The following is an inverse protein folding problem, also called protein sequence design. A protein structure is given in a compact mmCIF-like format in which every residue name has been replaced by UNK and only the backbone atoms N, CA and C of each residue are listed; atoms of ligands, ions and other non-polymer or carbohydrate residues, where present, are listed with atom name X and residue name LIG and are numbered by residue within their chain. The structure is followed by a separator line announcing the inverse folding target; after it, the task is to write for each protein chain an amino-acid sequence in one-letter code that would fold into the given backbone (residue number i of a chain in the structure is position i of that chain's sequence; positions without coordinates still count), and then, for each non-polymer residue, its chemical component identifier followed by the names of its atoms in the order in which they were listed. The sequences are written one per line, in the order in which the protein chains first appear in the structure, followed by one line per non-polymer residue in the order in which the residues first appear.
data_IF_856301753002
#
_entry.id   IF_856301753002
#
_cell.length_a   1.000
_cell.length_b   1.000
_cell.length_c   1.000
_cell.angle_alpha   90.00
_cell.angle_beta   90.00
_cell.angle_gamma   90.00
#
_symmetry.space_group_name_H-M   'P 1'
#
loop_
_entity.id
_entity.type
_entity.pdbx_description
1 polymer ?
#
# COMPACT_ATOMS: atom_id res chain seq x y z
N UNK A 1 -2.37 13.29 -21.22
CA UNK A 1 -3.69 13.23 -20.06
C UNK A 1 -2.94 13.48 -18.76
N UNK A 2 -4.10 13.78 -18.01
CA UNK A 2 -3.95 13.91 -16.14
C UNK A 2 -2.95 12.86 -15.81
N UNK A 3 -2.07 12.80 -14.93
CA UNK A 3 -1.73 11.94 -14.18
C UNK A 3 -2.56 11.44 -13.44
N UNK A 4 -3.02 9.70 -13.22
CA UNK A 4 -3.71 9.54 -11.88
C UNK A 4 -2.68 8.51 -11.22
N UNK A 5 -3.60 8.52 -9.83
CA UNK A 5 -2.96 7.75 -8.52
C UNK A 5 -3.90 6.53 -7.92
N UNK A 6 -3.67 5.78 -8.12
CA UNK A 6 -4.43 4.72 -7.16
C UNK A 6 -4.42 4.34 -6.01
N UNK A 7 -4.65 5.08 -4.77
CA UNK A 7 -4.52 5.03 -3.51
C UNK A 7 -5.38 3.79 -2.55
N UNK A 8 -5.37 2.59 -2.16
CA UNK A 8 -5.64 1.48 -1.55
C UNK A 8 -5.73 1.92 0.09
N UNK A 9 -7.07 1.56 0.88
CA UNK A 9 -6.98 2.20 1.98
C UNK A 9 -6.70 4.17 2.09
N UNK A 10 -6.82 4.49 1.09
CA UNK A 10 -6.58 6.07 0.80
C UNK A 10 -7.90 7.45 2.06
N UNK A 11 -8.57 6.36 2.52
CA UNK A 11 -9.67 6.83 3.53
C UNK A 11 -8.87 7.38 4.84
N UNK A 12 -7.78 6.94 5.29
CA UNK A 12 -7.38 7.22 6.83
C UNK A 12 -5.98 6.58 7.19
N UNK A 13 -5.26 7.19 8.07
CA UNK A 13 -3.90 7.07 8.37
C UNK A 13 -3.25 7.78 7.30
N UNK A 14 -1.50 6.61 7.11
CA UNK A 14 -0.88 6.61 5.91
C UNK A 14 -1.34 7.01 4.57
N UNK A 15 -2.27 6.00 4.15
CA UNK A 15 -3.14 6.04 2.89
C UNK A 15 -3.76 7.19 2.50
N UNK A 16 -4.52 8.31 3.35
CA UNK A 16 -4.85 9.45 3.63
C UNK A 16 -3.77 10.61 3.10
N UNK A 17 -2.91 10.27 4.53
CA UNK A 17 -2.12 11.86 4.15
C UNK A 17 -1.10 11.56 3.06
N UNK A 18 -0.91 10.18 2.07
CA UNK A 18 -0.65 10.10 0.99
C UNK A 18 -1.41 10.69 -0.06
N UNK A 19 -2.88 9.94 -0.37
CA UNK A 19 -3.95 10.61 -1.23
C UNK A 19 -3.43 12.47 -1.20
N UNK A 20 -3.76 13.09 0.18
CA UNK A 20 -3.88 14.53 0.50
C UNK A 20 -2.27 15.58 -0.30
N UNK A 21 -1.14 14.41 -0.41
CA UNK A 21 -0.31 15.25 -0.90
C UNK A 21 -0.08 14.96 -2.25
N UNK A 22 -0.76 13.87 -2.95
CA UNK A 22 -0.24 13.34 -4.29
C UNK A 22 -1.39 14.39 -4.99
N UNK A 23 -2.61 14.97 -3.86
CA UNK A 23 -3.78 15.95 -5.05
C UNK A 23 -2.94 17.51 -4.49
N UNK A 24 -2.64 17.39 -3.53
CA UNK A 24 -1.61 18.86 -3.65
C UNK A 24 -0.69 19.06 -4.55
N UNK A 25 -0.08 17.62 -5.13
CA UNK A 25 1.11 17.64 -6.24
C UNK A 25 0.29 17.99 -7.73
N UNK A 26 -0.73 18.21 -7.75
CA UNK A 26 -1.51 18.10 -9.03
C UNK A 26 -2.22 16.84 -9.57
N UNK A 27 -1.49 15.90 -8.68
CA UNK A 27 -2.52 14.32 -9.37
C UNK A 27 -3.53 13.86 -9.01
N UNK A 28 -4.58 13.39 -10.39
CA UNK A 28 -5.99 12.93 -9.86
C UNK A 28 -5.43 11.50 -8.77
N UNK A 29 -6.50 11.52 -7.33
CA UNK A 29 -5.92 10.21 -7.07
C UNK A 29 -7.58 9.74 -6.48
N UNK A 30 -7.67 8.19 -7.21
CA UNK A 30 -8.68 7.37 -6.85
C UNK A 30 -8.27 6.64 -5.12
N UNK A 31 -9.14 6.77 -4.21
CA UNK A 31 -9.22 6.23 -3.04
C UNK A 31 -9.83 5.19 -3.68
N UNK A 32 -9.52 3.64 -2.57
CA UNK A 32 -10.18 2.69 -2.41
C UNK A 32 -10.26 2.42 -1.24
N UNK A 33 -11.33 2.37 0.11
CA UNK A 33 -11.64 1.86 0.74
C UNK A 33 -12.80 0.93 1.25
N UNK A 34 -13.13 0.15 2.09
CA UNK A 34 -14.39 0.46 2.89
C UNK A 34 -15.00 1.29 2.96
N UNK A 35 -14.98 2.34 3.38
CA UNK A 35 -15.67 3.18 4.07
C UNK A 35 -16.25 4.25 2.74
N UNK A 36 -17.56 4.52 2.73
CA UNK A 36 -18.20 5.27 2.36
C UNK A 36 -17.29 6.71 1.57
N UNK A 37 -16.52 7.47 2.07
CA UNK A 37 -15.63 8.16 2.17
C UNK A 37 -15.14 7.87 0.68
N UNK A 38 -14.84 6.75 0.59
CA UNK A 38 -13.51 6.38 -0.84
C UNK A 38 -14.38 6.64 -2.19
N UNK A 39 -13.60 7.13 -2.99
CA UNK A 39 -14.00 6.78 -4.58
C UNK A 39 -14.87 5.61 -4.97
N UNK A 40 -13.93 4.69 -4.72
CA UNK A 40 -14.33 3.22 -4.51
C UNK A 40 -14.62 2.81 -3.44
N UNK A 41 -15.87 2.62 -3.16
CA UNK A 41 -16.03 1.78 -1.90
C UNK A 41 -16.05 0.15 -2.37
N UNK A 42 -15.15 -0.34 -1.12
CA UNK A 42 -15.05 -1.99 -1.19
C UNK A 42 -14.36 -2.42 -0.65
N UNK A 43 -13.87 -4.15 -0.66
CA UNK A 43 -12.34 -4.64 -0.26
C UNK A 43 -11.91 -4.55 -1.30
N UNK A 44 -10.18 -4.25 -1.32
CA UNK A 44 -9.21 -4.36 -1.97
C UNK A 44 -8.76 -5.73 -2.29
N UNK A 45 -9.29 -6.45 -1.89
CA UNK A 45 -8.96 -8.07 -1.80
C UNK A 45 -9.62 -8.72 -2.63
N UNK A 46 -10.71 -8.01 -3.15
CA UNK A 46 -11.85 -8.41 -4.47
C UNK A 46 -11.41 -8.14 -5.80
N UNK A 47 -12.07 -8.80 -6.47
CA UNK A 47 -11.15 -8.29 -8.11
C UNK A 47 -12.46 -7.54 -8.78
N UNK A 48 -13.78 -7.83 -8.28
CA UNK A 48 -14.59 -6.02 -8.75
C UNK A 48 -14.19 -5.42 -8.10
N UNK A 49 -13.25 -4.92 -7.31
CA UNK A 49 -13.30 -3.70 -6.33
C UNK A 49 -11.97 -3.37 -7.16
N UNK A 50 -10.61 -4.46 -7.67
CA UNK A 50 -9.92 -3.63 -8.32
C UNK A 50 -10.20 -3.47 -9.64
N UNK A 51 -11.05 -3.86 -10.58
CA UNK A 51 -11.79 -4.06 -11.85
C UNK A 51 -12.29 -2.20 -11.91
N UNK A 52 -13.39 -2.05 -10.97
CA UNK A 52 -14.07 -0.77 -10.55
C UNK A 52 -13.03 0.51 -10.53
N UNK A 53 -11.92 0.11 -9.53
CA UNK A 53 -11.09 1.11 -9.42
C UNK A 53 -10.40 1.81 -10.59
N UNK A 54 -9.80 0.69 -11.34
CA UNK A 54 -9.16 0.86 -12.35
C UNK A 54 -10.36 2.06 -13.61
N UNK A 55 -11.01 1.17 -13.56
CA UNK A 55 -12.02 1.42 -14.85
C UNK A 55 -12.34 3.12 -14.49
N UNK A 56 -12.67 3.54 -12.76
CA UNK A 56 -12.73 4.53 -12.80
C UNK A 56 -11.39 5.92 -12.85
N UNK A 57 -10.34 4.79 -12.45
CA UNK A 57 -9.05 6.04 -12.86
C UNK A 57 -9.02 6.20 -14.50
N UNK A 58 -9.08 5.65 -14.92
CA UNK A 58 -8.59 5.43 -16.36
C UNK A 58 -9.88 6.79 -16.62
N UNK A 59 -10.93 6.59 -16.18
CA UNK A 59 -11.81 7.47 -17.02
C UNK A 59 -11.41 9.28 -16.82
N UNK A 60 -10.20 9.43 -15.49
CA UNK A 60 -9.80 10.35 -15.11
C UNK A 60 -8.49 11.13 -15.61
N UNK A 61 -7.87 9.72 -16.40
CA UNK A 61 -6.64 10.21 -16.87
C UNK A 61 -5.89 8.68 -16.96
N UNK A 62 -4.26 9.37 -17.40
CA UNK A 62 -3.36 7.90 -17.28
C UNK A 62 -2.95 7.31 -15.98
N UNK A 63 -2.91 6.16 -15.59
CA UNK A 63 -2.74 5.75 -14.39
C UNK A 63 -1.27 5.74 -14.23
N UNK A 64 -0.93 6.24 -13.60
CA UNK A 64 1.12 6.38 -13.25
C UNK A 64 1.67 5.82 -12.14
N UNK A 65 0.27 5.96 -11.73
CA UNK A 65 0.99 5.41 -9.62
C UNK A 65 -0.28 4.46 -9.09
N UNK A 66 0.41 3.39 -8.35
CA UNK A 66 -0.55 2.73 -7.53
C UNK A 66 0.19 2.62 -6.04
N UNK A 67 -0.60 3.00 -4.89
CA UNK A 67 -0.29 3.05 -3.91
C UNK A 67 -0.69 1.88 -2.80
N UNK A 68 -0.43 0.27 -2.86
CA UNK A 68 -0.75 -0.28 -1.74
C UNK A 68 -0.62 -0.04 -0.44
N UNK A 69 -1.71 0.46 0.32
CA UNK A 69 -1.52 0.87 1.86
C UNK A 69 -2.87 0.51 2.37
N UNK A 70 -3.56 -0.44 1.95
CA UNK A 70 -4.82 -0.82 2.51
C UNK A 70 -4.27 -2.17 3.47
N UNK A 71 -4.59 -2.03 4.75
CA UNK A 71 -3.89 -3.09 5.71
C UNK A 71 -5.49 -3.07 7.16
N UNK A 72 -4.97 -4.42 7.66
CA UNK A 72 -5.34 -4.08 9.11
C UNK A 72 -4.03 -4.89 9.96
N UNK A 73 -4.38 -4.05 11.32
CA UNK A 73 -3.46 -4.77 12.60
C UNK A 73 -4.68 -5.87 13.30
N UNK A 74 -4.30 -7.15 13.18
CA UNK A 74 -4.68 -8.24 14.56
C UNK A 74 -3.56 -8.53 15.16
N UNK A 75 -3.31 -8.61 16.52
CA UNK A 75 -2.27 -9.01 17.80
C UNK A 75 -2.94 -9.77 18.22
N UNK A 76 -2.33 -10.61 18.85
CA UNK A 76 -2.41 -11.85 19.52
C UNK A 76 -1.60 -12.97 19.50
N UNK A 77 -1.77 -14.01 20.74
CA UNK A 77 -0.70 -14.66 20.77
C UNK A 77 -0.96 -15.98 19.72
N UNK A 78 -0.02 -16.22 19.48
CA UNK A 78 0.14 -17.77 18.60
C UNK A 78 -1.13 -18.59 19.69
N UNK A 79 -2.22 -18.85 18.69
CA UNK A 79 -3.18 -20.32 18.84
C UNK A 79 -4.32 -18.99 19.73
N UNK A 80 -4.42 -18.04 19.58
CA UNK A 80 -6.12 -17.34 19.99
C UNK A 80 -6.34 -16.81 18.68
N UNK A 81 -6.14 -16.93 17.32
CA UNK A 81 -6.39 -16.40 16.33
C UNK A 81 -7.62 -17.12 15.79
N UNK A 82 -9.05 -17.01 15.46
CA UNK A 82 -9.98 -17.69 14.90
C UNK A 82 -9.65 -17.25 13.36
N UNK A 83 -10.13 -18.62 12.37
CA UNK A 83 -10.20 -18.10 11.22
C UNK A 83 -10.70 -17.10 10.87
N UNK A 84 -11.58 -16.50 10.76
CA UNK A 84 -12.26 -15.17 9.97
C UNK A 84 -10.60 -14.17 10.47
N UNK A 85 -10.02 -14.20 11.70
CA UNK A 85 -9.05 -13.20 12.08
C UNK A 85 -7.87 -13.40 10.96
N UNK A 86 -7.63 -14.31 10.51
CA UNK A 86 -6.48 -15.12 10.03
C UNK A 86 -6.99 -14.66 8.35
N UNK A 87 -8.10 -15.04 8.01
CA UNK A 87 -8.29 -14.25 6.69
C UNK A 87 -8.27 -13.31 6.62
N UNK A 88 -8.71 -12.28 7.25
CA UNK A 88 -9.08 -11.00 7.53
C UNK A 88 -7.69 -10.27 7.12
N UNK A 89 -6.97 -10.35 7.78
CA UNK A 89 -5.27 -9.82 8.11
C UNK A 89 -5.11 -10.58 6.22
N UNK A 90 -4.68 -11.61 6.00
CA UNK A 90 -4.04 -12.08 4.94
C UNK A 90 -4.94 -11.45 3.66
N UNK A 91 -5.87 -11.16 3.69
CA UNK A 91 -6.74 -10.86 2.69
C UNK A 91 -6.51 -9.20 2.06
N UNK A 92 -6.62 -8.34 3.71
CA UNK A 92 -6.22 -6.89 3.64
C UNK A 92 -4.75 -6.43 3.09
N UNK A 93 -3.56 -7.53 4.03
CA UNK A 93 -2.07 -6.87 3.99
C UNK A 93 -1.56 -8.01 2.81
N UNK A 94 -1.98 -8.68 2.27
CA UNK A 94 -1.64 -9.79 1.27
C UNK A 94 -2.18 -9.61 0.01
N UNK A 95 -3.34 -10.17 -0.10
CA UNK A 95 -4.20 -10.48 -1.47
C UNK A 95 -4.56 -9.11 -2.30
N UNK A 96 -4.77 -8.12 -1.41
CA UNK A 96 -5.30 -7.10 -2.20
C UNK A 96 -3.85 -6.14 -2.66
N UNK A 97 -2.96 -6.21 -1.95
CA UNK A 97 -1.34 -5.94 -2.90
C UNK A 97 -1.08 -6.80 -3.83
N UNK A 98 -1.45 -8.13 -3.90
CA UNK A 98 -1.00 -9.06 -5.04
C UNK A 98 -2.00 -8.09 -5.97
N UNK A 99 -3.48 -8.22 -6.14
CA UNK A 99 -4.83 -8.33 -7.41
C UNK A 99 -4.32 -7.03 -7.57
N UNK A 100 -4.19 -5.79 -7.63
CA UNK A 100 -3.89 -4.56 -7.57
C UNK A 100 -2.57 -4.39 -8.51
N UNK A 101 -1.67 -5.03 -8.09
CA UNK A 101 -0.43 -5.36 -8.46
C UNK A 101 -0.66 -5.80 -10.07
N UNK A 102 -1.12 -7.34 -9.95
CA UNK A 102 -1.45 -8.19 -11.18
C UNK A 102 -2.38 -7.26 -12.69
N UNK A 103 -3.02 -6.68 -11.77
CA UNK A 103 -3.61 -5.69 -12.85
C UNK A 103 -3.10 -5.11 -12.99
N UNK A 104 -2.21 -3.91 -12.81
CA UNK A 104 -1.44 -2.94 -13.00
C UNK A 104 -0.13 -2.81 -13.73
N UNK A 105 0.91 -4.05 -13.21
CA UNK A 105 2.24 -4.38 -13.66
C UNK A 105 2.24 -4.32 -14.89
N UNK A 106 1.47 -5.21 -15.61
CA UNK A 106 1.65 -5.40 -17.42
C UNK A 106 1.52 -4.02 -18.11
N UNK A 107 1.02 -3.13 -17.21
CA UNK A 107 0.68 -2.04 -17.99
C UNK A 107 1.76 -1.36 -17.93
N UNK A 108 2.41 -1.22 -16.74
CA UNK A 108 3.44 0.03 -15.89
C UNK A 108 4.69 -0.78 -16.75
N UNK A 109 4.98 -2.30 -17.19
CA UNK A 109 6.32 -2.64 -17.80
C UNK A 109 5.98 -1.99 -19.01
N UNK A 110 5.26 -2.13 -19.80
CA UNK A 110 4.86 -1.20 -21.02
C UNK A 110 5.12 0.14 -21.23
N UNK A 111 4.00 0.79 -20.50
CA UNK A 111 4.09 2.29 -20.87
C UNK A 111 4.43 2.84 -19.84
N UNK A 112 4.87 2.77 -18.58
CA UNK A 112 5.67 3.48 -17.39
C UNK A 112 4.72 3.24 -16.95
N UNK A 113 4.92 3.07 -15.08
CA UNK A 113 4.24 3.76 -13.84
C UNK A 113 5.11 3.64 -12.32
N UNK A 114 4.87 3.24 -11.43
CA UNK A 114 5.38 3.34 -10.31
C UNK A 114 4.51 2.60 -9.39
N UNK A 115 4.78 1.58 -8.77
CA UNK A 115 4.31 0.67 -7.61
C UNK A 115 4.87 1.49 -6.27
N UNK A 116 3.88 1.27 -5.41
CA UNK A 116 4.57 1.48 -3.91
C UNK A 116 3.80 0.66 -3.40
N UNK A 117 4.50 -0.53 -2.65
CA UNK A 117 3.92 -1.44 -1.54
C UNK A 117 4.04 -1.13 0.13
N UNK A 118 3.32 -0.60 0.67
CA UNK A 118 3.43 -0.62 1.99
C UNK A 118 3.55 -1.55 2.78
N UNK A 119 4.39 -2.29 3.28
CA UNK A 119 4.77 -3.10 3.95
C UNK A 119 4.75 -2.65 5.62
N UNK A 120 5.64 -3.11 6.42
CA UNK A 120 6.46 -2.67 7.79
C UNK A 120 7.66 -2.87 8.25
N UNK A 121 8.00 -2.72 9.16
CA UNK A 121 9.40 -3.24 9.81
C UNK A 121 8.61 -5.02 10.64
N UNK A 122 7.46 -5.82 10.61
CA UNK A 122 6.90 -6.23 10.67
C UNK A 122 7.21 -7.74 9.56
N UNK A 123 8.07 -6.74 8.13
CA UNK A 123 8.33 -7.38 6.86
C UNK A 123 9.80 -7.91 7.46
N UNK A 124 10.40 -7.25 8.34
CA UNK A 124 11.96 -7.47 8.05
C UNK A 124 12.31 -7.40 9.51
N UNK A 125 11.75 -8.00 10.43
CA UNK A 125 11.78 -8.62 11.59
C UNK A 125 10.80 -9.23 12.51
N UNK A 126 10.61 -10.55 12.73
CA UNK A 126 9.33 -11.23 14.17
C UNK A 126 9.28 -10.46 14.44
N UNK A 127 7.94 -10.30 15.59
CA UNK A 127 7.16 -9.38 16.55
C UNK A 127 6.85 -10.32 16.99
N UNK A 128 6.77 -10.53 18.68
CA UNK A 128 5.91 -10.98 19.39
C UNK A 128 4.30 -10.98 19.57
N UNK A 129 3.11 -11.11 19.59
CA UNK A 129 2.31 -11.48 19.48
C UNK A 129 1.27 -10.85 18.18
N UNK A 130 2.58 -10.88 16.84
CA UNK A 130 1.95 -10.73 15.41
C UNK A 130 2.38 -11.69 14.25
N UNK A 131 1.86 -12.62 14.94
CA UNK A 131 2.79 -14.07 13.92
C UNK A 131 1.43 -13.74 12.88
N UNK A 132 0.39 -13.48 12.39
CA UNK A 132 -0.31 -13.56 11.29
C UNK A 132 -0.02 -12.24 10.44
N UNK A 133 0.21 -11.52 11.10
CA UNK A 133 0.58 -10.22 10.63
C UNK A 133 1.73 -9.90 10.04
N UNK A 134 2.74 -10.38 10.72
CA UNK A 134 4.03 -11.15 10.48
C UNK A 134 3.83 -11.50 9.01
N UNK A 135 3.05 -13.02 9.09
CA UNK A 135 3.25 -13.79 7.98
C UNK A 135 3.14 -12.82 6.55
N UNK A 136 1.87 -12.15 6.95
CA UNK A 136 1.66 -11.03 5.31
C UNK A 136 2.09 -10.13 5.38
N UNK A 137 3.20 -9.49 5.95
CA UNK A 137 3.76 -8.72 5.41
C UNK A 137 4.86 -9.48 5.12
N UNK A 138 5.66 -10.46 5.36
CA UNK A 138 6.55 -11.27 4.53
C UNK A 138 6.25 -11.82 3.58
N UNK A 139 5.18 -12.31 3.24
CA UNK A 139 4.74 -12.62 2.23
C UNK A 139 4.48 -11.24 0.99
N UNK A 140 3.94 -10.56 0.94
CA UNK A 140 3.83 -9.13 0.45
C UNK A 140 5.26 -8.40 0.05
N UNK A 141 6.13 -8.65 1.36
CA UNK A 141 7.71 -8.63 0.68
C UNK A 141 8.14 -9.26 -0.16
N UNK A 142 7.97 -10.89 0.14
CA UNK A 142 8.43 -12.05 -0.73
C UNK A 142 7.93 -11.42 -2.61
N UNK A 143 6.53 -11.00 -2.52
CA UNK A 143 6.13 -10.87 -3.95
C UNK A 143 6.60 -9.27 -4.21
N UNK A 144 6.98 -8.18 -3.43
CA UNK A 144 7.38 -7.09 -3.77
C UNK A 144 9.12 -7.54 -4.64
N UNK A 145 9.49 -8.44 -3.82
CA UNK A 145 11.06 -8.27 -4.04
C UNK A 145 10.96 -9.25 -5.42
N UNK A 146 9.57 -10.05 -5.87
CA UNK A 146 9.93 -10.18 -7.28
C UNK A 146 9.37 -9.39 -8.58
N UNK A 147 8.53 -8.81 -7.87
CA UNK A 147 7.82 -7.46 -9.03
C UNK A 147 8.80 -6.39 -9.06
N UNK A 148 10.23 -6.20 -8.49
CA UNK A 148 11.76 -5.57 -8.10
C UNK A 148 12.44 -5.94 -9.70
N UNK A 149 12.31 -7.38 -9.68
CA UNK A 149 13.10 -8.07 -10.73
C UNK A 149 12.41 -8.33 -11.70
N UNK A 150 11.50 -8.24 -11.87
CA UNK A 150 10.63 -8.64 -12.83
C UNK A 150 10.74 -7.20 -13.71
N UNK A 151 10.71 -6.19 -13.01
CA UNK A 151 10.45 -4.61 -13.52
C UNK A 151 11.84 -4.13 -14.18
N UNK A 152 12.78 -5.16 -13.56
CA UNK A 152 14.31 -4.71 -14.68
C UNK A 152 14.45 -4.69 -15.52
N UNK A 153 14.85 -3.51 -16.83
CA UNK A 153 14.51 -3.60 -18.17
C UNK A 153 13.31 -2.82 -18.68
N UNK A 154 12.53 -2.66 -17.89
CA UNK A 154 11.05 -2.53 -18.74
C UNK A 154 10.73 -0.87 -18.01
N UNK A 155 9.95 -0.29 -18.11
CA UNK A 155 9.64 1.16 -17.77
C UNK A 155 8.81 1.10 -16.26
N UNK A 156 8.94 -0.02 -15.58
CA UNK A 156 7.79 0.08 -14.12
C UNK A 156 8.95 0.61 -13.21
N UNK A 157 8.35 0.67 -12.36
CA UNK A 157 9.51 1.36 -11.26
C UNK A 157 8.35 0.32 -10.18
N UNK A 158 8.89 -0.46 -9.09
CA UNK A 158 8.64 -0.64 -7.62
C UNK A 158 9.25 -0.59 -6.44
N UNK A 159 8.66 0.28 -5.39
CA UNK A 159 9.08 0.87 -4.20
C UNK A 159 8.58 0.03 -3.07
N UNK A 160 9.17 -0.55 -2.26
CA UNK A 160 8.59 -1.02 -1.31
C UNK A 160 9.01 -0.19 0.28
N UNK A 161 7.87 -0.15 0.91
CA UNK A 161 8.00 0.88 2.16
C UNK A 161 7.74 0.47 3.40
N UNK A 162 8.81 -0.16 4.34
CA UNK A 162 9.02 -0.41 5.56
C UNK A 162 8.60 0.47 6.53
N UNK A 163 7.59 0.88 6.67
CA UNK A 163 7.67 2.23 8.39
C UNK A 163 7.22 1.18 9.40
N UNK A 164 7.70 1.80 11.00
CA UNK A 164 7.63 1.41 12.06
C UNK A 164 6.30 1.89 12.62
N UNK A 165 6.07 2.09 13.64
CA UNK A 165 4.88 2.27 14.57
C UNK A 165 4.16 3.64 14.33
N UNK A 166 2.98 4.13 13.83
CA UNK A 166 2.59 5.60 13.30
C UNK A 166 0.95 5.78 14.25
N UNK A 167 1.07 7.09 14.71
CA UNK A 167 -0.20 7.43 14.58
C UNK A 167 -1.08 7.26 13.89
N UNK A 168 -2.21 6.63 14.11
CA UNK A 168 -3.01 6.07 13.31
C UNK A 168 -4.43 5.59 13.52
N UNK A 169 -5.37 5.39 12.73
CA UNK A 169 -6.25 4.14 13.61
C UNK A 169 -6.34 2.70 12.85
N UNK A 170 -4.94 2.39 12.86
CA UNK A 170 -4.55 0.86 12.69
C UNK A 170 -4.49 0.02 13.63
N UNK A 171 -3.95 1.53 15.36
CA UNK A 171 -4.07 0.93 16.65
C UNK A 171 -4.97 1.31 17.37
N UNK A 172 -5.42 0.33 17.87
CA UNK A 172 -6.14 0.50 19.21
C UNK A 172 -5.71 1.70 19.85
N UNK A 173 -4.91 2.19 20.59
CA UNK A 173 -4.22 2.71 21.07
C UNK A 173 -2.69 3.72 20.62
N UNK A 174 -2.41 4.50 20.83
CA UNK A 174 -1.40 5.31 20.67
C UNK A 174 -0.45 5.41 21.83
N UNK A 175 1.00 5.11 20.91
CA UNK A 175 2.00 4.81 21.89
C UNK A 175 3.06 5.93 21.48
N UNK A 176 3.61 5.71 22.80
CA UNK A 176 4.89 7.07 22.75
C UNK A 176 6.10 6.39 21.72
N UNK A 177 6.35 7.52 20.96
CA UNK A 177 7.11 7.27 20.18
C UNK A 177 6.69 6.80 18.72
N UNK A 178 5.52 6.86 18.44
CA UNK A 178 5.02 6.88 17.47
C UNK A 178 4.99 7.84 15.94
N UNK A 179 5.48 7.80 14.75
CA UNK A 179 5.65 8.53 14.04
C UNK A 179 4.47 9.38 13.09
N UNK A 180 4.01 10.63 12.95
CA UNK A 180 3.53 11.19 12.44
C UNK A 180 3.13 10.81 11.13
N UNK A 181 2.04 9.74 10.77
CA UNK A 181 1.85 9.66 9.26
C UNK A 181 2.36 10.79 7.87
N UNK A 182 2.14 11.60 8.08
CA UNK A 182 2.16 13.16 7.69
C UNK A 182 3.59 12.95 7.34
N UNK A 183 4.31 12.98 7.88
CA UNK A 183 5.92 12.80 7.87
C UNK A 183 6.38 12.06 6.92
N UNK A 184 5.54 10.70 7.19
CA UNK A 184 6.13 9.31 6.97
C UNK A 184 5.42 9.38 5.26
N UNK A 185 4.43 9.65 4.87
CA UNK A 185 3.44 10.49 3.14
C UNK A 185 4.65 11.19 2.83
N UNK A 186 5.23 12.43 3.13
CA UNK A 186 6.24 13.07 2.96
C UNK A 186 7.42 12.21 2.05
N UNK A 187 7.90 11.96 2.83
CA UNK A 187 9.20 10.69 2.62
C UNK A 187 8.95 9.67 1.45
N UNK A 188 7.85 9.37 1.63
CA UNK A 188 7.12 8.37 0.33
C UNK A 188 7.01 9.43 -1.04
N UNK A 189 6.20 10.24 -0.75
CA UNK A 189 5.70 11.21 -2.24
C UNK A 189 7.15 11.66 -2.17
N UNK A 190 8.47 12.19 -1.61
CA UNK A 190 9.34 12.70 -1.76
C UNK A 190 10.36 11.54 -2.85
N UNK A 191 10.22 10.61 -2.32
CA UNK A 191 10.67 9.23 -3.39
C UNK A 191 10.62 9.11 -5.04
N UNK A 192 9.41 9.29 -5.09
CA UNK A 192 8.25 9.66 -6.11
C UNK A 192 9.16 10.11 -7.06
N UNK A 193 9.92 11.38 -6.79
CA UNK A 193 10.31 12.43 -7.24
C UNK A 193 12.03 12.55 -7.86
N UNK A 194 12.55 11.20 -6.62
CA UNK A 194 14.06 11.56 -6.76
C UNK A 194 14.48 10.75 -8.33
N UNK A 195 15.98 11.53 -8.19
CA UNK A 195 16.45 11.69 -9.82
C UNK A 195 16.94 10.10 -9.88
N UNK A 196 17.08 9.32 -8.78
CA UNK A 196 17.95 7.99 -8.89
C UNK A 196 16.60 7.15 -8.40
N UNK A 197 17.05 5.70 -8.69
CA UNK A 197 15.97 4.77 -8.60
C UNK A 197 15.73 4.50 -7.20
N UNK A 198 14.91 4.89 -6.63
CA UNK A 198 14.45 4.21 -5.33
C UNK A 198 13.59 2.78 -4.64
N UNK A 199 14.22 1.91 -4.66
CA UNK A 199 13.50 0.66 -5.14
C UNK A 199 13.11 0.57 -3.46
N UNK A 200 13.60 0.55 -1.80
CA UNK A 200 13.45 0.18 -1.08
C UNK A 200 13.18 1.36 -0.19
N UNK A 201 12.46 1.69 1.23
CA UNK A 201 12.17 2.64 2.00
C UNK A 201 12.31 2.10 3.92
N UNK A 202 12.97 2.44 4.58
CA UNK A 202 12.91 1.43 5.68
C UNK A 202 12.43 3.02 6.68
N UNK A 203 11.97 3.12 7.36
CA UNK A 203 11.54 4.34 8.23
C UNK A 203 11.11 4.07 9.96
N UNK A 204 12.29 4.17 10.59
CA UNK A 204 12.30 3.79 11.47
C UNK A 204 12.12 5.10 13.13
N UNK A 205 12.27 4.63 13.90
CA UNK A 205 12.01 5.94 15.23
C UNK A 205 13.36 6.23 15.10
#
# INVERSE_FOLDING_TARGET
MASVAIVTGGTSGLGEAIAELLRERGMQVVTVSRRDSADVTGNAAHEDTVARAVAHAESLGDITLLVNCAGVGLFGAAGSYVEEDVRQVIDANLIATILFCDELFPRFTRDGGTIVNILSTAALQAKVNESVYCAAKWGARGYTEVLKTEAKGTKARVISVAPGGMHTPFWEQAREGFMDPKAIARVIVDALDAAVNVSSIVIER
#
